data_IF_604971639152
#
_entry.id   IF_604971639152
#
_cell.length_a   1.000
_cell.length_b   1.000
_cell.length_c   1.000
_cell.angle_alpha   90.00
_cell.angle_beta   90.00
_cell.angle_gamma   90.00
#
_symmetry.space_group_name_H-M   'P 1'
#
loop_
_entity.id
_entity.type
_entity.pdbx_description
1 polymer ?
#
# COMPACT_ATOMS: atom_id res chain seq x y z
N UNK A 1 -5.95 -11.15 -20.75
CA UNK A 1 -6.85 -11.06 -21.84
C UNK A 1 -6.07 -10.34 -23.03
N UNK A 2 -5.86 -11.48 -24.06
CA UNK A 2 -5.36 -11.03 -25.04
C UNK A 2 -6.16 -9.87 -26.33
N UNK A 3 -5.38 -8.58 -26.51
CA UNK A 3 -5.64 -7.57 -27.05
C UNK A 3 -4.92 -7.80 -28.56
N UNK A 4 -5.68 -7.95 -29.80
CA UNK A 4 -4.84 -8.02 -30.90
C UNK A 4 -5.45 -6.62 -32.12
N UNK A 5 -4.26 -5.73 -32.52
CA UNK A 5 -4.62 -4.86 -33.49
C UNK A 5 -4.70 -5.84 -34.99
N UNK A 6 -5.92 -5.66 -35.59
CA UNK A 6 -5.52 -6.34 -36.83
C UNK A 6 -5.30 -5.10 -37.58
N UNK A 7 -4.63 -5.35 -38.65
CA UNK A 7 -4.71 -4.14 -40.38
C UNK A 7 -4.56 -4.99 -41.32
N UNK A 8 -5.45 -4.73 -42.54
CA UNK A 8 -5.99 -5.31 -43.56
C UNK A 8 -5.55 -3.99 -44.97
N UNK A 9 -4.63 -5.17 -45.60
CA UNK A 9 -4.92 -4.49 -47.07
C UNK A 9 -4.76 -5.53 -48.11
N UNK A 10 -5.27 -4.93 -49.87
CA UNK A 10 -5.33 -5.53 -50.88
C UNK A 10 -4.32 -5.88 -51.63
N UNK A 11 -3.79 -7.30 -51.71
CA UNK A 11 -2.27 -7.08 -52.27
C UNK A 11 -2.43 -6.36 -53.89
N UNK A 12 -1.38 -5.78 -54.51
CA UNK A 12 -2.14 -5.13 -55.70
C UNK A 12 -2.04 -6.07 -56.82
N UNK A 13 -2.58 -6.58 -57.73
CA UNK A 13 -2.96 -7.24 -58.66
C UNK A 13 -3.42 -8.38 -58.59
N UNK A 14 -3.89 -8.85 -57.09
CA UNK A 14 -4.42 -9.92 -57.40
C UNK A 14 -6.26 -9.57 -56.32
N UNK A 15 -6.76 -11.01 -56.08
CA UNK A 15 -7.53 -10.94 -55.32
C UNK A 15 -7.34 -11.12 -53.24
N UNK A 16 -5.74 -11.14 -53.34
CA UNK A 16 -5.87 -11.82 -51.96
C UNK A 16 -5.92 -10.04 -50.93
N UNK A 17 -5.89 -10.65 -49.86
CA UNK A 17 -5.56 -9.56 -48.21
C UNK A 17 -4.44 -9.99 -47.84
N UNK A 18 -3.70 -8.94 -46.98
CA UNK A 18 -2.86 -9.43 -46.75
C UNK A 18 -3.16 -8.43 -45.09
N UNK A 19 -3.40 -9.58 -44.05
CA UNK A 19 -3.63 -9.44 -42.69
C UNK A 19 -2.74 -9.70 -41.75
N UNK A 20 -2.17 -7.99 -40.73
CA UNK A 20 -1.38 -8.18 -39.36
C UNK A 20 -1.83 -8.04 -38.19
N UNK A 21 -1.79 -8.88 -37.47
CA UNK A 21 -2.12 -8.90 -36.40
C UNK A 21 -1.35 -8.50 -35.67
N UNK A 22 -0.94 -7.45 -34.56
CA UNK A 22 -0.14 -7.14 -33.33
C UNK A 22 -0.75 -7.32 -32.02
N UNK A 23 0.31 -8.21 -31.77
CA UNK A 23 -0.22 -8.60 -30.06
C UNK A 23 0.11 -7.24 -29.04
N UNK A 24 -0.96 -6.17 -28.51
CA UNK A 24 -1.07 -4.98 -27.99
C UNK A 24 -1.04 -5.04 -26.58
N UNK A 25 -0.87 -6.32 -26.07
CA UNK A 25 -1.75 -7.10 -24.53
C UNK A 25 -0.90 -6.01 -24.06
N UNK A 26 0.86 -6.16 -23.82
CA UNK A 26 1.22 -5.18 -22.61
C UNK A 26 0.98 -3.55 -22.96
N UNK A 27 1.04 -3.14 -24.31
CA UNK A 27 1.12 -1.65 -23.90
C UNK A 27 -0.47 -1.30 -23.76
N UNK A 28 -1.54 -2.06 -23.65
CA UNK A 28 -2.90 -1.77 -23.15
C UNK A 28 -3.02 -1.66 -21.55
N UNK A 29 -2.24 -3.09 -21.16
CA UNK A 29 -1.98 -3.12 -19.77
C UNK A 29 -1.41 -2.08 -19.02
N UNK A 30 -0.19 -1.70 -19.83
CA UNK A 30 0.51 -0.58 -19.15
C UNK A 30 -0.15 0.59 -19.47
N UNK A 31 -1.18 1.11 -20.24
CA UNK A 31 -2.05 2.31 -20.53
C UNK A 31 -3.05 2.03 -19.27
N UNK A 32 -3.62 1.05 -19.07
CA UNK A 32 -4.56 1.09 -17.80
C UNK A 32 -3.97 1.00 -16.48
N UNK A 33 -2.57 0.58 -16.29
CA UNK A 33 -2.15 0.58 -15.33
C UNK A 33 -1.98 1.80 -14.69
N UNK A 34 -1.64 3.06 -15.57
CA UNK A 34 -0.95 4.23 -16.11
C UNK A 34 -2.11 5.01 -15.56
N UNK A 35 -3.18 5.09 -16.37
CA UNK A 35 -4.79 5.84 -15.99
C UNK A 35 -5.07 5.29 -14.59
N UNK A 36 -5.29 4.17 -14.50
CA UNK A 36 -5.42 3.94 -13.03
C UNK A 36 -4.84 4.37 -11.88
N UNK A 37 -3.51 4.33 -12.08
CA UNK A 37 -2.08 5.43 -11.06
C UNK A 37 -3.04 6.46 -10.82
N UNK A 38 -3.35 7.64 -11.86
CA UNK A 38 -3.81 8.92 -12.03
C UNK A 38 -5.36 8.78 -10.96
N UNK A 39 -6.50 7.84 -11.97
CA UNK A 39 -7.89 7.65 -10.92
C UNK A 39 -7.22 7.47 -9.24
N UNK A 40 -6.72 6.49 -8.97
CA UNK A 40 -6.49 5.99 -7.56
C UNK A 40 -5.23 7.78 -6.72
N UNK A 41 -4.99 8.18 -7.79
CA UNK A 41 -4.16 9.40 -6.89
C UNK A 41 -5.14 10.49 -6.83
N UNK A 42 -5.79 10.92 -7.90
CA UNK A 42 -6.98 12.17 -7.73
C UNK A 42 -8.38 11.10 -6.28
N UNK A 43 -8.21 10.32 -6.49
CA UNK A 43 -9.31 9.79 -5.01
C UNK A 43 -9.29 9.76 -4.07
N UNK A 44 -7.40 9.74 -3.75
CA UNK A 44 -6.74 9.87 -2.82
C UNK A 44 -6.59 10.82 -2.05
N UNK A 45 -6.59 12.24 -3.22
CA UNK A 45 -6.47 13.69 -2.33
C UNK A 45 -7.75 14.13 -1.96
N UNK A 46 -9.20 13.63 -3.09
CA UNK A 46 -10.15 13.91 -2.83
C UNK A 46 -10.78 12.90 -1.81
N UNK A 47 -10.16 11.91 -0.77
CA UNK A 47 -11.08 11.74 0.39
C UNK A 47 -10.05 12.03 1.46
N UNK A 48 -8.77 12.01 0.88
CA UNK A 48 -7.95 13.15 2.54
C UNK A 48 -8.84 14.09 2.57
N UNK A 49 -8.98 15.14 1.62
CA UNK A 49 -9.95 16.28 1.67
C UNK A 49 -10.75 16.52 2.40
N UNK A 50 -11.94 15.87 2.98
CA UNK A 50 -13.02 15.88 4.00
C UNK A 50 -12.52 14.94 5.69
N UNK A 51 -11.19 14.14 5.21
CA UNK A 51 -11.05 13.64 6.39
C UNK A 51 -9.88 14.13 7.67
N UNK A 52 -9.51 15.86 6.53
CA UNK A 52 -8.75 16.32 7.69
C UNK A 52 -9.61 17.67 8.50
N UNK A 53 -10.68 18.29 7.74
CA UNK A 53 -11.44 19.28 8.49
C UNK A 53 -12.72 18.25 9.59
N UNK A 54 -12.97 17.23 9.17
CA UNK A 54 -13.78 16.01 10.53
C UNK A 54 -12.71 15.84 11.57
N UNK A 55 -11.21 15.31 11.27
CA UNK A 55 -10.63 15.69 12.51
C UNK A 55 -10.59 16.88 13.55
N UNK A 56 -10.01 17.99 12.72
CA UNK A 56 -10.11 19.07 13.14
C UNK A 56 -11.24 19.77 13.54
N UNK A 57 -12.12 19.27 13.20
CA UNK A 57 -13.36 19.52 13.65
C UNK A 57 -13.58 18.92 14.88
N UNK A 58 -13.22 17.72 15.23
CA UNK A 58 -13.15 17.27 16.43
C UNK A 58 -12.64 17.21 17.59
N UNK A 59 -11.69 17.59 17.41
CA UNK A 59 -10.27 18.08 18.08
C UNK A 59 -10.49 19.74 18.77
N UNK A 60 -11.48 20.46 17.83
CA UNK A 60 -11.99 21.71 18.30
C UNK A 60 -12.80 21.57 19.18
N UNK A 61 -13.63 20.30 19.00
CA UNK A 61 -14.81 20.16 19.75
C UNK A 61 -14.28 19.51 21.31
N UNK A 62 -13.50 18.84 21.19
CA UNK A 62 -13.02 18.48 22.99
C UNK A 62 -12.41 19.89 23.04
N UNK A 63 -11.24 20.52 22.59
CA UNK A 63 -10.99 21.82 23.04
C UNK A 63 -11.70 22.72 23.33
N UNK A 64 -12.82 23.33 23.19
CA UNK A 64 -13.80 23.65 23.70
C UNK A 64 -14.70 23.27 24.43
N UNK A 65 -14.53 22.07 25.01
CA UNK A 65 -15.46 21.47 26.15
C UNK A 65 -15.02 20.87 27.03
N UNK A 66 -13.48 20.96 26.78
CA UNK A 66 -12.53 20.39 28.06
C UNK A 66 -12.68 21.36 29.28
N UNK A 67 -12.61 20.86 30.92
CA UNK A 67 -13.50 21.93 31.35
C UNK A 67 -14.66 22.19 31.70
N UNK A 68 -15.74 22.01 30.81
CA UNK A 68 -16.88 23.25 30.69
C UNK A 68 -18.20 21.77 30.87
N UNK A 69 -17.25 20.69 31.16
CA UNK A 69 -18.73 19.97 31.42
C UNK A 69 -18.51 18.88 31.94
N UNK A 70 -19.48 18.15 32.73
CA UNK A 70 -19.02 17.22 34.13
C UNK A 70 -17.93 16.15 34.05
N UNK A 71 -17.59 15.42 34.59
CA UNK A 71 -16.52 14.16 34.66
C UNK A 71 -17.20 13.37 33.87
N UNK A 72 -18.44 12.71 34.16
CA UNK A 72 -18.96 12.07 33.02
C UNK A 72 -18.87 11.76 31.76
N UNK A 73 -19.34 13.19 31.49
CA UNK A 73 -19.52 13.74 29.82
C UNK A 73 -18.17 14.05 29.75
N UNK A 74 -16.97 14.60 30.36
CA UNK A 74 -15.77 14.52 30.29
C UNK A 74 -15.09 13.92 29.19
N UNK A 75 -15.21 12.38 29.87
CA UNK A 75 -14.88 11.29 29.62
C UNK A 75 -15.15 10.54 28.66
N UNK A 76 -16.86 10.44 28.55
CA UNK A 76 -17.46 10.41 27.02
C UNK A 76 -16.79 11.27 25.61
N UNK A 77 -16.64 12.60 26.65
CA UNK A 77 -16.12 13.61 25.13
C UNK A 77 -14.94 13.06 24.69
N UNK A 78 -13.91 12.70 25.59
CA UNK A 78 -12.74 12.76 24.98
C UNK A 78 -12.08 11.17 24.33
N UNK A 79 -13.36 9.98 25.16
CA UNK A 79 -13.33 8.94 24.29
C UNK A 79 -14.04 8.91 23.00
N UNK A 80 -14.57 9.94 22.91
CA UNK A 80 -15.43 9.63 21.14
C UNK A 80 -14.82 10.92 20.23
N UNK A 81 -14.09 11.52 20.74
CA UNK A 81 -12.93 12.48 20.05
C UNK A 81 -11.52 11.18 19.52
N UNK A 82 -10.93 10.75 20.55
CA UNK A 82 -10.11 9.31 20.52
C UNK A 82 -10.34 8.89 19.44
N UNK A 83 -11.78 8.56 19.08
CA UNK A 83 -12.71 7.36 18.51
C UNK A 83 -12.34 7.63 17.16
N UNK A 84 -12.74 9.03 16.84
CA UNK A 84 -13.02 10.00 15.73
C UNK A 84 -11.39 9.89 15.46
N UNK A 85 -10.65 10.35 15.90
CA UNK A 85 -9.10 10.41 15.29
C UNK A 85 -8.43 9.44 14.79
N UNK A 86 -8.79 8.23 15.54
CA UNK A 86 -8.08 6.74 14.96
C UNK A 86 -8.90 6.23 14.06
N UNK A 87 -10.03 6.39 13.80
CA UNK A 87 -10.63 5.82 12.61
C UNK A 87 -10.08 6.98 11.19
N UNK A 88 -10.21 8.45 11.59
CA UNK A 88 -9.81 8.95 10.03
C UNK A 88 -8.22 8.69 10.12
N UNK A 89 -7.20 8.17 11.05
CA UNK A 89 -6.13 8.11 10.80
C UNK A 89 -6.45 6.59 9.93
N UNK A 90 -6.80 5.53 10.82
CA UNK A 90 -7.00 4.30 9.45
C UNK A 90 -7.59 4.59 7.97
N UNK A 91 -8.42 5.49 8.12
CA UNK A 91 -8.93 5.89 6.54
C UNK A 91 -8.03 6.24 5.93
N UNK A 92 -7.05 7.62 6.09
CA UNK A 92 -5.80 8.00 5.57
C UNK A 92 -5.28 6.76 5.33
N UNK A 93 -4.90 6.22 6.36
CA UNK A 93 -3.65 4.78 5.67
C UNK A 93 -4.13 3.63 4.60
N UNK A 94 -5.55 3.16 5.03
CA UNK A 94 -5.69 2.68 3.31
C UNK A 94 -5.67 3.40 2.53
N UNK A 95 -6.44 4.72 2.53
CA UNK A 95 -6.32 5.71 1.19
C UNK A 95 -4.83 5.88 0.44
N UNK A 96 -3.77 5.88 1.34
CA UNK A 96 -2.16 5.90 1.26
C UNK A 96 -2.26 4.43 0.46
N UNK A 97 -2.49 3.52 1.01
CA UNK A 97 -1.99 1.91 0.14
C UNK A 97 -2.85 1.94 -0.67
N UNK A 98 -4.05 2.36 -0.74
CA UNK A 98 -4.77 1.94 -2.50
C UNK A 98 -4.04 3.26 -3.69
N UNK A 99 -3.43 4.13 -3.58
CA UNK A 99 -2.84 5.27 -3.88
C UNK A 99 -1.55 4.48 -4.30
N UNK A 100 -0.92 3.56 -3.34
CA UNK A 100 0.30 3.08 -3.52
C UNK A 100 0.41 1.86 -4.02
N UNK A 101 -0.95 0.98 -4.11
CA UNK A 101 -1.57 0.14 -4.88
C UNK A 101 -1.28 0.64 -6.69
N UNK A 102 -2.18 1.57 -7.21
CA UNK A 102 -2.40 2.11 -8.07
C UNK A 102 -1.26 2.46 -9.02
N UNK A 103 0.14 3.31 -8.06
CA UNK A 103 1.36 3.18 -8.39
C UNK A 103 2.34 2.33 -8.54
N UNK A 104 1.99 1.34 -8.57
CA UNK A 104 3.24 -0.21 -8.93
C UNK A 104 3.73 0.23 -10.15
N UNK A 105 5.03 0.88 -10.73
CA UNK A 105 5.68 0.82 -11.76
C UNK A 105 5.38 -1.32 -12.13
N UNK A 106 5.34 -1.26 -13.77
CA UNK A 106 5.94 -2.72 -14.20
C UNK A 106 7.04 -3.25 -13.09
N UNK A 107 6.72 -4.16 -12.84
CA UNK A 107 8.06 -4.26 -11.65
C UNK A 107 9.11 -5.20 -12.79
N UNK A 108 10.10 -4.78 -12.15
CA UNK A 108 11.23 -5.18 -13.13
C UNK A 108 11.84 -6.13 -12.56
N UNK A 109 11.39 -7.28 -13.28
CA UNK A 109 12.22 -8.79 -12.89
C UNK A 109 13.33 -9.02 -12.96
N UNK A 110 14.31 -8.77 -12.09
CA UNK A 110 16.01 -9.16 -12.18
C UNK A 110 16.08 -10.48 -11.21
N UNK A 111 16.98 -10.93 -11.28
CA UNK A 111 17.69 -12.09 -10.29
C UNK A 111 17.67 -11.50 -9.11
N UNK A 112 16.66 -12.11 -7.71
CA UNK A 112 16.96 -11.24 -6.80
C UNK A 112 17.85 -12.36 -5.86
N UNK A 113 18.58 -11.76 -4.87
CA UNK A 113 18.86 -12.80 -3.44
C UNK A 113 18.24 -12.75 -2.96
N UNK A 114 16.94 -14.04 -2.01
CA UNK A 114 15.93 -13.11 -0.77
C UNK A 114 16.94 -13.89 0.21
N UNK A 115 17.54 -14.00 0.64
CA UNK A 115 18.28 -14.20 1.95
C UNK A 115 18.89 -12.94 2.33
N UNK A 116 19.63 -12.34 1.03
CA UNK A 116 20.26 -10.51 1.29
C UNK A 116 19.27 -9.88 1.73
N UNK A 117 17.88 -9.57 0.48
CA UNK A 117 17.01 -9.04 1.22
C UNK A 117 16.32 -9.13 2.32
N UNK A 118 16.19 -10.00 3.06
CA UNK A 118 15.64 -10.46 3.68
C UNK A 118 16.22 -10.02 5.16
N UNK A 119 17.74 -10.23 4.93
CA UNK A 119 18.80 -9.52 5.77
C UNK A 119 18.77 -7.91 6.07
N UNK A 120 18.09 -7.80 4.91
CA UNK A 120 18.98 -6.15 4.80
C UNK A 120 17.51 -5.59 5.27
N UNK A 121 16.15 -5.78 5.53
CA UNK A 121 15.20 -5.28 6.24
C UNK A 121 14.80 -5.62 7.43
N UNK A 122 15.39 -7.15 7.50
CA UNK A 122 16.24 -7.55 9.36
C UNK A 122 16.64 -6.41 9.93
N UNK A 123 18.23 -5.67 9.33
CA UNK A 123 18.46 -4.76 10.11
C UNK A 123 18.07 -3.32 10.25
N UNK A 124 17.01 -3.31 9.32
CA UNK A 124 16.47 -1.68 10.18
C UNK A 124 15.29 -2.24 11.06
N UNK A 125 14.97 -3.60 11.73
CA UNK A 125 13.51 -3.68 13.13
C UNK A 125 14.90 -4.15 13.96
N UNK A 126 16.26 -4.28 13.36
CA UNK A 126 17.21 -4.62 14.96
C UNK A 126 17.84 -3.57 15.25
N UNK A 127 18.13 -2.62 14.09
CA UNK A 127 18.95 -1.26 14.68
C UNK A 127 18.07 0.01 15.29
N UNK A 128 17.26 0.37 15.18
CA UNK A 128 16.02 0.56 16.62
C UNK A 128 16.14 0.25 17.67
N UNK A 129 17.18 0.70 18.20
CA UNK A 129 16.93 0.47 19.84
C UNK A 129 15.60 0.62 20.49
N UNK A 130 14.70 -0.37 20.08
CA UNK A 130 13.57 -0.20 21.53
C UNK A 130 14.00 -1.76 21.78
N UNK A 131 15.26 -1.82 22.50
CA UNK A 131 15.59 -2.78 23.49
C UNK A 131 15.20 -2.46 24.96
N UNK A 132 14.21 -1.57 24.91
CA UNK A 132 13.38 -2.06 26.67
C UNK A 132 11.86 -1.36 25.96
N UNK A 133 11.24 -1.28 24.96
CA UNK A 133 10.20 -1.19 24.10
C UNK A 133 9.64 -2.21 23.20
N UNK A 134 10.33 -2.81 22.39
CA UNK A 134 9.77 -3.66 21.34
C UNK A 134 8.93 -5.17 22.09
N UNK A 135 7.80 -4.80 21.68
CA UNK A 135 6.61 -5.66 22.11
C UNK A 135 6.95 -7.57 22.23
N UNK A 136 7.69 -7.84 20.41
CA UNK A 136 7.78 -8.46 19.58
C UNK A 136 9.39 -9.43 19.35
N UNK A 137 10.04 -10.03 19.49
CA UNK A 137 10.75 -10.57 18.84
C UNK A 137 10.49 -11.25 17.67
N UNK A 138 11.56 -11.03 16.48
CA UNK A 138 11.70 -11.16 15.43
C UNK A 138 12.41 -11.81 14.88
N UNK A 139 12.49 -13.39 15.00
CA UNK A 139 13.38 -14.17 14.26
C UNK A 139 13.57 -14.65 12.95
N UNK A 140 14.20 -15.13 12.59
CA UNK A 140 14.65 -15.80 10.41
C UNK A 140 15.49 -17.32 10.87
N UNK A 141 14.96 -17.83 9.99
CA UNK A 141 15.08 -19.45 9.38
C UNK A 141 15.37 -19.24 8.22
N UNK A 142 16.36 -18.42 7.33
CA UNK A 142 17.12 -18.43 6.11
C UNK A 142 17.65 -20.07 5.24
N UNK A 143 17.40 -20.47 4.69
CA UNK A 143 18.14 -21.55 3.63
C UNK A 143 19.13 -21.10 3.11
N UNK A 144 20.61 -21.32 3.56
CA UNK A 144 22.00 -21.02 2.56
C UNK A 144 21.88 -21.27 0.96
N UNK A 145 20.84 -22.29 0.62
CA UNK A 145 20.97 -22.22 -0.56
C UNK A 145 19.99 -22.13 -1.24
N UNK A 146 19.08 -21.39 -0.81
CA UNK A 146 17.93 -20.90 -1.28
C UNK A 146 18.68 -20.46 -2.73
N UNK A 147 17.53 -20.65 -4.43
CA UNK A 147 18.41 -20.00 -5.82
C UNK A 147 17.80 -18.56 -5.67
N UNK A 148 18.07 -17.81 -6.71
CA UNK A 148 18.08 -16.28 -6.93
C UNK A 148 16.31 -16.54 -7.74
N UNK A 149 15.38 -15.53 -6.82
CA UNK A 149 14.35 -15.83 -7.73
C UNK A 149 13.98 -14.09 -8.60
N UNK A 150 13.23 -14.59 -9.66
CA UNK A 150 13.12 -13.44 -10.46
C UNK A 150 11.73 -12.49 -9.94
N UNK A 151 12.47 -11.09 -9.85
CA UNK A 151 11.57 -10.39 -8.99
C UNK A 151 12.10 -8.77 -9.28
N UNK A 152 11.18 -8.20 -8.37
CA UNK A 152 11.37 -6.80 -8.29
C UNK A 152 11.72 -6.52 -6.69
N UNK A 153 13.13 -6.12 -6.39
CA UNK A 153 13.59 -5.86 -4.78
C UNK A 153 13.50 -4.73 -4.11
N UNK A 154 12.55 -3.92 -4.83
CA UNK A 154 12.13 -2.61 -4.16
C UNK A 154 10.84 -2.96 -3.71
N UNK A 155 9.99 -3.96 -4.41
CA UNK A 155 8.51 -4.49 -4.31
C UNK A 155 8.30 -5.25 -3.23
N UNK A 156 9.59 -6.02 -3.47
CA UNK A 156 9.39 -7.48 -2.23
C UNK A 156 9.97 -6.89 -0.54
N UNK A 157 10.74 -6.21 -0.65
CA UNK A 157 11.04 -5.81 0.06
C UNK A 157 9.61 -4.72 1.22
N UNK A 158 8.85 -4.16 0.19
CA UNK A 158 7.54 -3.98 0.45
C UNK A 158 7.09 -4.67 1.37
N UNK A 159 7.08 -5.44 0.29
CA UNK A 159 5.79 -6.95 1.18
C UNK A 159 6.11 -7.51 2.04
N UNK A 160 7.53 -7.80 2.55
CA UNK A 160 8.02 -8.32 3.36
C UNK A 160 7.93 -7.30 4.73
N UNK A 161 7.96 -6.08 4.46
CA UNK A 161 7.89 -4.95 5.84
C UNK A 161 6.78 -4.74 6.05
N UNK A 162 5.42 -5.00 5.01
CA UNK A 162 4.00 -4.81 5.37
C UNK A 162 3.63 -6.27 6.02
N UNK A 163 4.32 -7.43 5.75
CA UNK A 163 3.80 -8.31 6.25
C UNK A 163 4.67 -8.74 8.17
N UNK A 164 5.64 -7.81 8.43
CA UNK A 164 5.99 -7.37 9.55
C UNK A 164 5.30 -6.89 10.75
N UNK A 165 4.78 -5.73 10.29
CA UNK A 165 4.27 -4.69 10.62
C UNK A 165 2.60 -5.03 10.83
N UNK A 166 2.26 -5.56 10.02
CA UNK A 166 0.92 -6.57 10.41
C UNK A 166 0.56 -7.89 11.36
N UNK A 167 2.01 -8.11 11.60
CA UNK A 167 2.13 -9.16 12.34
C UNK A 167 2.90 -8.71 13.75
N UNK A 168 3.20 -7.10 13.87
CA UNK A 168 3.38 -6.69 15.33
C UNK A 168 2.02 -6.19 15.65
N UNK A 169 1.41 -5.40 14.33
CA UNK A 169 0.01 -4.93 15.09
C UNK A 169 -0.81 -5.68 15.63
N UNK A 170 -0.61 -7.31 15.14
CA UNK A 170 -1.88 -8.06 15.71
C UNK A 170 -1.35 -8.78 16.98
N UNK A 171 0.04 -8.44 17.29
CA UNK A 171 0.31 -8.79 18.71
C UNK A 171 -0.20 -7.33 19.67
N UNK A 172 -0.17 -6.27 19.45
CA UNK A 172 -0.38 -5.44 20.82
C UNK A 172 -1.84 -5.13 20.30
N UNK A 173 -2.58 -5.78 19.62
CA UNK A 173 -4.38 -6.23 19.93
C UNK A 173 -4.64 -6.88 20.74
N UNK A 174 -3.47 -7.48 21.25
CA UNK A 174 -3.88 -8.15 22.60
C UNK A 174 -3.83 -7.98 23.88
N UNK A 175 -3.26 -6.37 24.35
CA UNK A 175 -3.13 -5.81 25.29
C UNK A 175 -4.40 -5.15 26.04
N UNK A 176 -5.03 -4.76 25.15
CA UNK A 176 -6.15 -3.92 25.39
C UNK A 176 -7.69 -4.48 25.55
N UNK A 177 -7.58 -5.62 26.25
CA UNK A 177 -9.09 -6.57 26.26
C UNK A 177 -9.04 -6.43 28.05
#
# INVERSE_FOLDING_TARGET
AITLIARGAKMPGTEEFLLVFDDISEIVSAQRAQAWGEVARRLAHEIKNPLTPIQLSAERLEMKLTGKVGEPEQALLTKSVKTIVDQVDALKRLVNEFRDYARLPAAELKPVDLNALITDVMQLYLSDNASENAVVPVTTELDPKAPPIKGDAQQLRQVIHNLLQNAQDAQEGKDGG
#
